data_IF_929887717150
#
_entry.id   IF_929887717150
#
_cell.length_a   1.000
_cell.length_b   1.000
_cell.length_c   1.000
_cell.angle_alpha   90.00
_cell.angle_beta   90.00
_cell.angle_gamma   90.00
#
_symmetry.space_group_name_H-M   'P 1'
#
loop_
_entity.id
_entity.type
_entity.pdbx_description
1 polymer ?
#
# COMPACT_ATOMS: atom_id res chain seq x y z
N UNK A 1 -6.19 -11.08 34.55
CA UNK A 1 -5.43 -9.85 34.46
C UNK A 1 -6.29 -9.58 32.91
N UNK A 2 -6.44 -8.72 33.16
CA UNK A 2 -7.82 -8.19 31.98
C UNK A 2 -6.96 -7.23 31.13
N UNK A 3 -7.03 -7.27 29.74
CA UNK A 3 -6.53 -5.99 28.60
C UNK A 3 -7.68 -5.52 27.97
N UNK A 4 -7.97 -4.04 28.02
CA UNK A 4 -9.11 -3.18 26.81
C UNK A 4 -8.66 -2.33 25.87
N UNK A 5 -9.35 -2.86 24.62
CA UNK A 5 -8.23 -1.91 23.50
C UNK A 5 -9.56 -1.49 23.21
N UNK A 6 -9.59 0.16 22.69
CA UNK A 6 -10.64 0.82 21.99
C UNK A 6 -9.55 2.18 20.85
N UNK A 7 -10.28 1.82 20.33
CA UNK A 7 -10.28 2.67 19.29
C UNK A 7 -11.14 4.05 19.05
N UNK A 8 -10.69 5.26 18.47
CA UNK A 8 -11.71 6.41 17.82
C UNK A 8 -10.81 6.57 16.39
N UNK A 9 -12.23 7.33 16.13
CA UNK A 9 -11.51 7.93 14.74
C UNK A 9 -11.72 9.28 14.67
N UNK A 10 -12.14 10.01 16.32
CA UNK A 10 -12.24 11.44 16.42
C UNK A 10 -11.49 11.24 17.64
N UNK A 11 -9.69 11.65 17.32
CA UNK A 11 -9.18 12.24 17.92
C UNK A 11 -9.63 13.81 19.00
N UNK A 12 -10.28 14.68 18.62
CA UNK A 12 -10.03 15.54 19.46
C UNK A 12 -11.56 15.53 19.98
N UNK A 13 -12.59 14.76 19.86
CA UNK A 13 -13.81 14.38 20.64
C UNK A 13 -13.72 13.41 21.31
N UNK A 14 -12.60 12.70 21.94
CA UNK A 14 -12.55 11.69 22.87
C UNK A 14 -12.74 12.48 24.01
N UNK A 15 -13.51 11.68 24.86
CA UNK A 15 -13.80 12.66 26.35
C UNK A 15 -12.53 11.98 27.02
N UNK A 16 -12.32 13.45 28.06
CA UNK A 16 -10.98 13.57 28.81
C UNK A 16 -10.41 12.10 30.07
N UNK A 17 -11.61 11.59 30.48
CA UNK A 17 -11.63 10.82 31.79
C UNK A 17 -11.46 9.35 30.86
N UNK A 18 -11.66 9.14 29.83
CA UNK A 18 -11.34 8.09 28.72
C UNK A 18 -9.97 7.85 28.56
N UNK A 19 -9.21 9.50 28.21
CA UNK A 19 -7.87 9.12 27.81
C UNK A 19 -6.90 9.36 29.63
N UNK A 20 -7.60 9.88 30.44
CA UNK A 20 -6.92 9.45 32.26
C UNK A 20 -6.87 8.22 32.52
N UNK A 21 -7.86 7.48 32.38
CA UNK A 21 -7.42 6.24 32.51
C UNK A 21 -6.48 5.04 31.45
N UNK A 22 -6.12 5.55 29.93
CA UNK A 22 -5.51 4.51 29.44
C UNK A 22 -4.26 4.86 29.85
N UNK A 23 -3.62 3.70 30.00
CA UNK A 23 -2.20 3.54 30.48
C UNK A 23 -1.21 3.79 28.77
N UNK A 24 -1.52 3.33 28.02
CA UNK A 24 -1.04 3.52 26.34
C UNK A 24 -2.58 4.48 25.67
N UNK A 25 -1.49 5.45 24.97
CA UNK A 25 -2.04 5.94 23.92
C UNK A 25 -1.35 6.20 22.86
N UNK A 26 -2.07 5.86 21.76
CA UNK A 26 -1.30 5.83 20.35
C UNK A 26 -2.15 6.57 19.18
N UNK A 27 -1.48 7.74 19.01
CA UNK A 27 -2.07 8.04 17.61
C UNK A 27 -1.43 7.34 16.15
N UNK A 28 -2.39 6.61 15.44
CA UNK A 28 -2.00 5.84 13.80
C UNK A 28 -2.20 6.57 12.92
N UNK A 29 -1.53 7.01 12.36
CA UNK A 29 -1.63 8.34 11.21
C UNK A 29 -1.49 7.58 9.82
N UNK A 30 -1.61 7.69 8.47
CA UNK A 30 -1.46 7.16 7.17
C UNK A 30 -0.60 6.30 7.22
N UNK A 31 -0.32 5.36 5.96
CA UNK A 31 0.81 4.14 6.28
C UNK A 31 1.88 5.18 5.39
N UNK A 32 2.98 5.04 6.16
CA UNK A 32 4.28 4.93 5.43
C UNK A 32 4.76 4.29 4.29
N UNK A 33 5.72 4.55 3.37
CA UNK A 33 5.81 3.61 2.17
C UNK A 33 5.98 2.38 2.64
N UNK A 34 6.96 1.94 3.60
CA UNK A 34 7.30 0.35 4.00
C UNK A 34 5.59 -0.65 4.07
N UNK A 35 4.48 0.23 4.93
CA UNK A 35 3.85 -0.23 4.75
C UNK A 35 2.34 0.00 3.80
N UNK A 36 2.68 0.87 2.76
CA UNK A 36 1.86 0.84 1.58
C UNK A 36 2.65 -0.16 0.52
N UNK A 37 4.12 -0.26 0.82
CA UNK A 37 4.47 -1.34 -0.12
C UNK A 37 4.31 -2.56 0.00
N UNK A 38 4.30 -3.14 1.81
CA UNK A 38 3.37 -4.23 2.24
C UNK A 38 2.45 -4.72 1.91
N UNK A 39 1.59 -3.86 1.80
CA UNK A 39 0.02 -4.37 1.45
C UNK A 39 -0.23 -4.40 0.26
N UNK A 40 0.53 -3.75 -0.52
CA UNK A 40 0.43 -3.91 -2.08
C UNK A 40 1.04 -5.17 -2.78
N UNK A 41 2.35 -5.49 -1.74
CA UNK A 41 3.28 -6.81 -2.24
C UNK A 41 1.97 -7.95 -1.16
N UNK A 42 1.61 -7.78 -0.29
CA UNK A 42 0.62 -8.99 -0.05
C UNK A 42 -0.71 -9.40 -0.93
N UNK A 43 -1.25 -8.47 -1.33
CA UNK A 43 -2.05 -8.50 -2.49
C UNK A 43 -1.71 -8.85 -3.71
N UNK A 44 -0.46 -8.59 -4.33
CA UNK A 44 0.36 -9.30 -5.89
C UNK A 44 0.39 -10.52 -4.97
N UNK A 45 1.09 -10.98 -4.65
CA UNK A 45 1.72 -12.11 -3.93
C UNK A 45 0.30 -13.57 -3.38
N UNK A 46 -0.67 -13.00 -3.34
CA UNK A 46 -1.82 -13.46 -2.91
C UNK A 46 -2.36 -14.03 -4.42
N UNK A 47 -2.47 -12.75 -5.40
CA UNK A 47 -2.89 -12.89 -6.88
C UNK A 47 -2.22 -13.75 -7.51
N UNK A 48 -1.09 -14.03 -7.11
CA UNK A 48 -0.08 -14.85 -8.21
C UNK A 48 -0.43 -16.13 -7.64
N UNK A 49 -0.29 -16.35 -6.08
CA UNK A 49 -0.47 -17.72 -5.36
C UNK A 49 -1.82 -18.34 -5.95
N UNK A 50 -3.17 -17.38 -6.22
CA UNK A 50 -4.14 -17.95 -6.89
C UNK A 50 -4.09 -18.27 -8.44
N UNK A 51 -3.09 -17.82 -8.77
CA UNK A 51 -2.81 -17.83 -10.63
C UNK A 51 -4.17 -16.87 -11.18
N UNK A 52 -4.80 -16.07 -10.99
CA UNK A 52 -5.50 -14.63 -11.09
C UNK A 52 -4.36 -13.66 -12.12
N UNK A 53 -3.22 -13.41 -11.65
CA UNK A 53 -1.91 -12.86 -11.95
C UNK A 53 -1.28 -14.21 -12.77
N UNK A 54 -0.69 -13.72 -13.59
CA UNK A 54 0.93 -14.56 -14.55
C UNK A 54 1.85 -13.91 -14.42
N UNK A 55 3.07 -14.24 -14.01
CA UNK A 55 4.05 -14.01 -14.11
C UNK A 55 4.93 -14.63 -14.87
N UNK A 56 5.85 -14.34 -15.83
CA UNK A 56 6.26 -14.82 -17.01
C UNK A 56 7.19 -15.35 -16.62
N UNK A 57 7.76 -17.01 -17.32
CA UNK A 57 8.93 -17.48 -16.92
C UNK A 57 10.38 -17.06 -16.99
N UNK A 58 10.14 -15.75 -17.55
CA UNK A 58 11.95 -15.49 -17.42
C UNK A 58 11.49 -13.80 -16.39
N UNK A 59 10.48 -14.24 -15.24
CA UNK A 59 10.55 -13.08 -14.40
C UNK A 59 10.83 -13.86 -12.92
N UNK A 60 11.71 -13.36 -11.96
CA UNK A 60 11.10 -14.07 -10.66
C UNK A 60 10.03 -13.64 -10.44
N UNK A 61 8.98 -14.58 -9.38
CA UNK A 61 7.86 -14.32 -9.27
C UNK A 61 8.32 -14.12 -7.62
N UNK A 62 9.48 -14.14 -7.04
CA UNK A 62 9.33 -13.59 -5.77
C UNK A 62 9.53 -12.17 -6.03
N UNK A 63 8.93 -11.12 -4.86
CA UNK A 63 8.82 -9.62 -4.33
C UNK A 63 9.27 -9.95 -3.00
N UNK A 64 10.71 -8.76 -3.34
CA UNK A 64 11.53 -8.60 -1.57
C UNK A 64 10.41 -8.33 -0.87
N UNK A 65 10.85 -8.08 0.31
CA UNK A 65 9.79 -7.54 1.64
C UNK A 65 9.63 -6.13 1.56
N UNK A 66 10.72 -5.43 1.55
CA UNK A 66 10.64 -4.14 1.69
C UNK A 66 10.82 -3.86 0.49
N UNK A 67 10.63 -2.07 0.27
CA UNK A 67 11.16 -1.10 -0.66
C UNK A 67 12.63 -1.53 -1.28
N UNK A 68 13.05 -1.36 -2.47
CA UNK A 68 14.48 -1.11 -2.88
C UNK A 68 15.04 0.37 -1.93
N UNK A 69 15.91 -0.24 -1.28
CA UNK A 69 16.78 1.32 -0.66
C UNK A 69 16.95 2.00 -2.06
N UNK A 70 16.55 3.24 -2.13
CA UNK A 70 16.97 4.23 -3.04
C UNK A 70 18.44 4.64 -1.69
N UNK A 71 19.48 4.57 -2.80
CA UNK A 71 20.86 4.86 -2.14
C UNK A 71 21.04 6.60 -2.13
N UNK A 72 19.98 7.14 -1.11
CA UNK A 72 20.17 8.66 -0.70
C UNK A 72 19.91 8.91 1.14
N UNK A 73 21.73 9.07 0.92
CA UNK A 73 21.82 9.81 2.84
C UNK A 73 21.82 8.96 3.26
N UNK A 74 23.03 8.81 4.07
CA UNK A 74 23.14 8.11 5.36
C UNK A 74 22.74 8.32 7.13
N UNK A 75 22.09 6.93 7.55
CA UNK A 75 22.63 7.05 9.06
C UNK A 75 23.27 5.72 9.10
N UNK A 76 24.63 5.54 9.39
CA UNK A 76 25.57 4.32 9.61
C UNK A 76 24.88 3.11 10.80
N UNK A 77 24.23 2.38 10.63
CA UNK A 77 23.91 1.29 11.16
C UNK A 77 23.87 -0.13 10.41
N UNK A 78 25.08 -0.63 10.03
CA UNK A 78 24.77 -1.87 9.17
C UNK A 78 25.07 -2.81 10.07
N UNK A 79 23.72 -4.19 9.71
CA UNK A 79 23.92 -5.27 10.17
C UNK A 79 23.49 -6.08 8.53
N UNK A 80 24.24 -6.90 8.52
CA UNK A 80 24.20 -7.67 7.24
C UNK A 80 23.07 -8.28 6.37
N UNK A 81 22.57 -8.00 4.96
CA UNK A 81 22.05 -8.52 4.23
C UNK A 81 22.74 -8.40 2.71
N UNK A 82 22.41 -9.48 1.96
CA UNK A 82 22.78 -9.45 0.54
C UNK A 82 22.18 -8.55 0.16
N UNK A 83 22.34 -7.63 -0.41
CA UNK A 83 20.73 -6.44 -0.97
C UNK A 83 20.50 -7.18 -1.83
N UNK A 84 19.13 -7.35 -2.22
CA UNK A 84 18.57 -8.49 -2.88
C UNK A 84 19.03 -8.00 -4.16
N UNK A 85 19.21 -8.44 -4.99
CA UNK A 85 19.21 -7.92 -6.55
C UNK A 85 18.33 -7.71 -7.13
N UNK A 86 18.60 -6.34 -7.82
CA UNK A 86 17.38 -5.38 -8.26
C UNK A 86 16.28 -6.09 -8.31
N UNK A 87 15.21 -6.65 -7.42
CA UNK A 87 14.07 -7.22 -8.36
C UNK A 87 13.27 -6.54 -9.36
N UNK A 88 13.16 -6.56 -10.59
CA UNK A 88 12.00 -5.87 -11.10
C UNK A 88 11.00 -5.46 -11.21
N UNK A 89 10.15 -6.65 -10.08
CA UNK A 89 8.33 -6.57 -10.11
C UNK A 89 8.95 -6.12 -8.51
N UNK A 90 9.97 -5.98 -7.71
CA UNK A 90 10.09 -5.03 -6.21
C UNK A 90 9.87 -3.54 -6.87
N UNK A 91 10.83 -2.98 -7.86
CA UNK A 91 10.92 -1.59 -8.01
C UNK A 91 9.78 -1.17 -8.70
N UNK A 92 8.81 -1.70 -9.45
CA UNK A 92 7.87 -1.60 -10.11
C UNK A 92 7.17 -1.62 -9.14
N UNK A 93 6.51 -2.33 -8.10
CA UNK A 93 5.49 -2.11 -7.15
C UNK A 93 5.95 -1.19 -6.18
N UNK A 94 7.69 -0.56 -5.74
CA UNK A 94 7.94 0.52 -5.05
C UNK A 94 7.30 2.14 -5.42
N UNK A 95 7.51 2.12 -7.02
CA UNK A 95 6.85 3.16 -8.01
C UNK A 95 5.15 3.10 -7.60
N UNK A 96 4.47 2.20 -6.99
CA UNK A 96 3.25 2.47 -6.97
C UNK A 96 2.57 2.69 -5.78
N UNK A 97 3.74 1.82 -4.88
CA UNK A 97 3.69 2.21 -2.99
C UNK A 97 4.01 4.11 -3.26
N UNK A 98 4.61 4.53 -4.09
CA UNK A 98 5.27 5.99 -3.92
C UNK A 98 4.09 6.63 -3.98
N UNK A 99 3.11 6.20 -5.58
CA UNK A 99 2.00 6.56 -6.48
C UNK A 99 0.65 6.74 -5.29
N UNK A 100 0.64 5.84 -3.85
CA UNK A 100 -0.54 5.72 -3.24
C UNK A 100 -0.23 6.64 -2.48
N UNK A 101 0.88 7.56 -1.90
CA UNK A 101 0.92 8.31 -0.98
C UNK A 101 -0.01 9.10 -0.42
N UNK A 102 -0.70 9.37 0.73
CA UNK A 102 -1.90 10.01 1.75
C UNK A 102 -2.83 9.15 1.32
N UNK A 103 -3.08 8.04 0.78
CA UNK A 103 -4.14 6.98 0.45
C UNK A 103 -4.44 6.69 2.23
N UNK A 104 -5.75 6.30 3.20
CA UNK A 104 -5.69 5.46 3.89
C UNK A 104 -5.73 3.76 3.52
N UNK A 105 -5.27 3.43 4.58
CA UNK A 105 -4.95 1.65 4.72
C UNK A 105 -6.25 1.12 4.20
N UNK A 106 -7.47 1.66 4.44
CA UNK A 106 -8.91 1.09 3.55
C UNK A 106 -8.52 1.16 2.44
N UNK A 107 -8.48 2.22 1.79
CA UNK A 107 -8.00 2.10 0.23
C UNK A 107 -7.37 1.47 -0.04
N UNK A 108 -5.77 1.42 0.40
CA UNK A 108 -4.77 0.65 -0.29
C UNK A 108 -5.39 -0.85 -0.48
N UNK A 109 -6.33 -1.12 0.87
CA UNK A 109 -6.58 -2.54 0.85
C UNK A 109 -7.58 -2.85 0.03
N UNK A 110 -8.61 -2.08 -0.43
CA UNK A 110 -9.26 -1.99 -1.95
C UNK A 110 -8.81 -1.70 -3.12
N UNK A 111 -7.84 -1.20 -3.06
CA UNK A 111 -6.98 -0.78 -4.27
C UNK A 111 -6.29 -1.69 -5.20
N UNK A 112 -5.73 -3.40 -4.65
CA UNK A 112 -5.96 -4.42 -5.49
C UNK A 112 -7.19 -4.75 -6.40
N UNK A 113 -8.21 -5.05 -5.42
CA UNK A 113 -9.37 -5.57 -6.21
C UNK A 113 -10.07 -4.66 -7.51
N UNK A 114 -9.62 -3.36 -7.26
CA UNK A 114 -10.36 -2.36 -8.40
C UNK A 114 -9.32 -2.01 -9.24
N UNK A 115 -8.06 -2.46 -9.30
CA UNK A 115 -6.84 -2.67 -10.09
C UNK A 115 -7.21 -4.19 -11.20
N UNK A 116 -7.35 -4.70 -10.32
CA UNK A 116 -7.76 -6.49 -11.18
C UNK A 116 -9.28 -6.09 -11.82
N UNK A 117 -10.44 -5.98 -11.25
CA UNK A 117 -11.55 -5.60 -11.68
C UNK A 117 -10.95 -4.63 -13.14
N UNK A 118 -10.18 -3.38 -13.63
CA UNK A 118 -10.02 -2.72 -14.67
C UNK A 118 -9.00 -3.85 -15.84
N UNK A 119 -8.50 -4.73 -15.07
CA UNK A 119 -7.64 -5.76 -16.25
C UNK A 119 -8.51 -6.14 -16.90
N UNK A 120 -10.01 -6.31 -16.88
CA UNK A 120 -11.05 -7.20 -17.69
C UNK A 120 -10.90 -8.30 -17.53
N UNK A 121 -11.85 -9.04 -16.35
CA UNK A 121 -11.63 -10.48 -16.45
C UNK A 121 -12.91 -11.22 -16.88
N UNK A 122 -13.15 -11.14 -18.01
CA UNK A 122 -13.94 -11.91 -19.11
C UNK A 122 -12.94 -12.41 -20.58
N UNK A 123 -11.53 -12.27 -20.37
CA UNK A 123 -10.96 -12.97 -21.55
C UNK A 123 -10.29 -13.67 -21.41
N UNK A 124 -10.02 -14.39 -22.29
CA UNK A 124 -9.47 -16.05 -22.19
C UNK A 124 -8.54 -16.15 -21.52
N UNK A 125 -7.44 -15.16 -21.61
CA UNK A 125 -6.14 -15.11 -21.10
C UNK A 125 -6.34 -14.76 -19.91
N UNK A 126 -4.99 -14.71 -18.80
CA UNK A 126 -5.14 -14.70 -17.21
C UNK A 126 -4.21 -13.28 -17.48
N UNK A 127 -4.74 -12.24 -16.85
CA UNK A 127 -4.04 -11.05 -16.51
C UNK A 127 -2.46 -11.06 -16.17
N UNK A 128 -1.54 -10.91 -17.15
CA UNK A 128 0.12 -10.66 -16.74
C UNK A 128 0.00 -9.86 -15.80
N UNK A 129 1.21 -10.24 -15.19
CA UNK A 129 1.73 -8.93 -13.40
C UNK A 129 2.18 -7.49 -14.17
N UNK A 130 2.53 -7.73 -15.60
CA UNK A 130 2.98 -5.92 -15.83
C UNK A 130 1.50 -5.13 -16.25
N UNK A 131 0.69 -6.08 -16.61
CA UNK A 131 -0.81 -4.99 -17.18
C UNK A 131 -1.53 -5.50 -15.78
N UNK A 132 -1.49 -6.11 -14.93
CA UNK A 132 -2.08 -5.69 -13.36
C UNK A 132 -0.96 -4.74 -12.37
N UNK A 133 0.37 -4.71 -12.50
CA UNK A 133 0.75 -3.06 -12.11
C UNK A 133 0.45 -2.41 -12.63
N UNK A 134 0.12 -2.02 -13.85
CA UNK A 134 0.29 -0.47 -14.62
C UNK A 134 -1.31 -0.59 -13.99
N UNK A 135 -2.33 -1.15 -14.07
CA UNK A 135 -3.57 -1.39 -13.71
C UNK A 135 -3.99 -1.07 -12.23
N UNK A 136 -2.74 -1.26 -11.69
CA UNK A 136 -2.66 -0.32 -9.85
C UNK A 136 -2.63 0.80 -10.03
N UNK A 137 -1.47 1.37 -10.39
CA UNK A 137 -0.47 2.52 -10.86
C UNK A 137 -1.76 3.24 -10.96
N UNK A 138 -2.30 2.79 -12.26
CA UNK A 138 -3.61 4.07 -13.04
C UNK A 138 -4.84 4.13 -11.85
N UNK A 139 -4.91 3.20 -10.88
CA UNK A 139 -5.88 2.81 -10.24
C UNK A 139 -5.78 4.13 -9.06
N UNK A 140 -4.68 3.92 -8.46
CA UNK A 140 -4.26 5.02 -7.74
C UNK A 140 -3.61 6.20 -7.54
N UNK A 141 -3.87 6.43 -8.98
CA UNK A 141 -3.82 7.93 -9.32
C UNK A 141 -5.25 8.66 -9.67
N UNK A 142 -5.99 7.72 -10.25
CA UNK A 142 -7.53 8.05 -10.26
C UNK A 142 -8.36 7.86 -9.23
N UNK A 143 -7.61 7.02 -7.81
CA UNK A 143 -8.16 7.58 -6.63
C UNK A 143 -7.54 8.52 -6.02
N UNK A 144 -6.39 9.02 -6.31
CA UNK A 144 -6.07 10.37 -5.72
C UNK A 144 -6.18 11.43 -6.02
N UNK A 145 -6.98 11.74 -7.27
CA UNK A 145 -7.25 12.93 -8.40
C UNK A 145 -8.84 12.48 -7.90
N UNK A 146 -9.42 11.95 -7.65
CA UNK A 146 -11.12 11.73 -7.09
C UNK A 146 -11.02 12.21 -5.29
N UNK A 147 -10.14 11.95 -4.77
CA UNK A 147 -9.90 12.16 -3.54
C UNK A 147 -9.67 13.98 -3.42
N UNK A 148 -8.75 14.19 -4.58
CA UNK A 148 -8.32 16.01 -4.13
C UNK A 148 -9.54 16.95 -4.94
N UNK A 149 -10.30 15.88 -5.77
CA UNK A 149 -12.03 17.03 -6.32
C UNK A 149 -12.96 17.17 -4.99
N UNK A 150 -13.33 16.12 -4.21
CA UNK A 150 -13.88 16.32 -3.63
C UNK A 150 -13.37 16.92 -2.17
N UNK A 151 -12.18 17.54 -1.94
CA UNK A 151 -11.28 18.31 -1.49
C UNK A 151 -10.88 19.51 -1.79
N UNK A 152 -11.07 20.14 -3.57
CA UNK A 152 -11.23 21.24 -4.17
C UNK A 152 -11.84 22.12 -3.41
N UNK A 153 -12.08 23.42 -3.57
CA UNK A 153 -12.26 25.10 -2.89
C UNK A 153 -13.60 24.93 -2.63
N UNK A 154 -14.78 24.70 -1.51
CA UNK A 154 -15.39 25.26 -1.41
C UNK A 154 -15.49 26.70 -1.29
N UNK A 155 -16.23 27.48 -2.07
CA UNK A 155 -16.28 28.55 -3.07
C UNK A 155 -16.34 29.78 -1.48
N UNK A 156 -15.86 30.69 -1.57
CA UNK A 156 -15.57 31.92 -0.93
C UNK A 156 -17.44 32.71 -2.03
N UNK A 157 -18.31 33.12 -0.62
CA UNK A 157 -19.41 34.06 -0.89
C UNK A 157 -19.95 34.33 0.40
#
# INVERSE_FOLDING_TARGET
IVFVMTSSNITEAIEVAFIDRADLKLHIGLPWLDARYSIIRGALQELICKRLVSVPAAMDPVIPQGPPVSETSGDGYNMVDEGPAASPLGNLLASVAHACEGMSGRMLRKLPFLAFAACGQWQAEPCSVLQYVQALQQTALQQKEASNAVNGPSGEG
#
